data_IF_872790262784
#
_entry.id   IF_872790262784
#
_cell.length_a   1.000
_cell.length_b   1.000
_cell.length_c   1.000
_cell.angle_alpha   90.00
_cell.angle_beta   90.00
_cell.angle_gamma   90.00
#
_symmetry.space_group_name_H-M   'P 1'
#
loop_
_entity.id
_entity.type
_entity.pdbx_description
1 polymer ?
#
# COMPACT_ATOMS: atom_id res chain seq x y z
N UNK A 1 -17.86 -24.06 -15.32
CA UNK A 1 -17.82 -22.21 -15.19
C UNK A 1 -16.61 -22.00 -16.24
N UNK A 2 -17.73 -21.18 -17.43
CA UNK A 2 -17.10 -21.11 -18.26
C UNK A 2 -16.24 -20.02 -18.62
N UNK A 3 -14.96 -19.90 -18.86
CA UNK A 3 -13.61 -18.92 -18.32
C UNK A 3 -14.11 -17.70 -19.11
N UNK A 4 -14.56 -18.04 -20.13
CA UNK A 4 -14.82 -16.49 -21.10
C UNK A 4 -15.69 -15.18 -20.42
N UNK A 5 -16.41 -15.85 -18.89
CA UNK A 5 -17.43 -14.84 -18.87
C UNK A 5 -16.11 -13.58 -18.35
N UNK A 6 -15.01 -14.03 -17.68
CA UNK A 6 -14.06 -13.25 -17.31
C UNK A 6 -13.87 -12.44 -18.06
N UNK A 7 -13.20 -12.81 -19.18
CA UNK A 7 -12.69 -12.03 -20.68
C UNK A 7 -13.70 -11.10 -21.22
N UNK A 8 -14.91 -11.19 -20.94
CA UNK A 8 -15.87 -10.60 -22.11
C UNK A 8 -16.08 -9.43 -20.94
N UNK A 9 -16.38 -9.30 -19.43
CA UNK A 9 -16.13 -8.49 -18.33
C UNK A 9 -15.20 -7.75 -18.70
N UNK A 10 -13.50 -8.28 -18.66
CA UNK A 10 -12.57 -7.36 -18.62
C UNK A 10 -12.61 -6.65 -19.95
N UNK A 11 -13.28 -6.57 -21.26
CA UNK A 11 -13.06 -6.51 -22.83
C UNK A 11 -14.11 -4.99 -22.26
N UNK A 12 -15.44 -5.25 -21.28
CA UNK A 12 -15.61 -4.04 -21.24
C UNK A 12 -15.89 -2.94 -20.53
N UNK A 13 -15.01 -3.76 -19.11
CA UNK A 13 -14.15 -2.59 -18.45
C UNK A 13 -13.03 -1.95 -19.28
N UNK A 14 -12.26 -2.38 -20.22
CA UNK A 14 -11.38 -1.70 -20.75
C UNK A 14 -11.98 -1.20 -22.15
N UNK A 15 -13.38 -1.25 -22.64
CA UNK A 15 -14.08 -0.34 -23.68
C UNK A 15 -14.90 1.02 -22.63
N UNK A 16 -15.23 0.88 -21.69
CA UNK A 16 -15.45 1.92 -20.77
C UNK A 16 -14.49 2.76 -20.29
N UNK A 17 -12.99 2.21 -19.65
CA UNK A 17 -12.08 2.93 -19.30
C UNK A 17 -11.05 3.32 -20.01
N UNK A 18 -11.20 2.41 -21.18
CA UNK A 18 -9.73 2.68 -21.95
C UNK A 18 -8.64 1.72 -21.70
N UNK A 19 -7.66 1.68 -22.81
CA UNK A 19 -6.56 0.17 -22.44
C UNK A 19 -5.79 1.51 -21.90
N UNK A 20 -5.30 2.49 -21.78
CA UNK A 20 -4.59 3.46 -21.19
C UNK A 20 -5.02 3.61 -19.80
N UNK A 21 -6.13 3.82 -19.51
CA UNK A 21 -6.70 4.47 -17.86
C UNK A 21 -6.45 3.21 -16.97
N UNK A 22 -7.06 1.86 -17.08
CA UNK A 22 -6.49 1.19 -16.23
C UNK A 22 -5.28 0.63 -15.96
N UNK A 23 -4.38 0.51 -16.33
CA UNK A 23 -2.97 0.64 -16.45
C UNK A 23 -2.59 1.83 -15.61
N UNK A 24 -2.90 2.81 -15.84
CA UNK A 24 -2.42 4.48 -15.35
C UNK A 24 -3.17 4.04 -13.70
N UNK A 25 -4.23 4.15 -13.71
CA UNK A 25 -5.34 3.76 -12.23
C UNK A 25 -4.54 2.79 -11.33
N UNK A 26 -4.40 1.64 -11.99
CA UNK A 26 -3.83 0.43 -11.15
C UNK A 26 -1.78 0.59 -10.81
N UNK A 27 -1.13 1.86 -11.93
CA UNK A 27 0.01 2.05 -11.42
C UNK A 27 -0.19 3.20 -10.00
N UNK A 28 -1.12 4.82 -9.90
CA UNK A 28 -1.27 5.21 -9.16
C UNK A 28 -1.79 4.33 -7.99
N UNK A 29 -2.58 3.63 -7.94
CA UNK A 29 -3.41 3.06 -6.56
C UNK A 29 -2.01 2.08 -6.33
N UNK A 30 -1.32 1.41 -7.04
CA UNK A 30 -0.32 0.33 -6.57
C UNK A 30 0.77 0.88 -5.97
N UNK A 31 1.31 2.42 -6.34
CA UNK A 31 2.11 3.13 -5.92
C UNK A 31 1.60 3.38 -4.33
N UNK A 32 0.73 4.13 -4.60
CA UNK A 32 0.29 4.48 -2.55
C UNK A 32 -0.09 3.11 -1.40
N UNK A 33 -0.77 2.28 -2.76
CA UNK A 33 -0.58 0.87 -1.76
C UNK A 33 0.93 0.22 -1.40
N UNK A 34 1.74 -0.03 -1.95
CA UNK A 34 3.29 0.25 -1.97
C UNK A 34 3.59 0.73 -0.88
N UNK A 35 3.63 2.41 -0.84
CA UNK A 35 3.79 3.31 0.59
C UNK A 35 3.40 2.55 1.83
N UNK A 36 1.94 2.40 2.10
CA UNK A 36 0.73 2.01 3.17
C UNK A 36 1.90 1.03 3.26
N UNK A 37 2.10 -0.19 2.55
CA UNK A 37 2.53 -1.48 2.99
C UNK A 37 4.17 -0.90 3.30
N UNK A 38 4.82 -0.75 2.55
CA UNK A 38 6.05 -0.34 3.40
C UNK A 38 6.08 0.39 4.99
N UNK A 39 5.32 1.60 5.06
CA UNK A 39 5.25 1.63 6.66
C UNK A 39 4.23 0.98 7.64
N UNK A 40 3.83 -0.30 7.32
CA UNK A 40 2.99 -1.16 7.95
C UNK A 40 4.26 -2.52 8.36
N UNK A 41 4.23 -2.79 7.44
CA UNK A 41 5.74 -3.85 7.28
C UNK A 41 6.98 -3.77 8.17
N UNK A 42 7.52 -2.05 8.05
CA UNK A 42 8.42 -1.78 8.53
C UNK A 42 8.03 -0.88 10.36
N UNK A 43 6.72 -1.26 10.75
CA UNK A 43 6.27 -1.02 11.89
C UNK A 43 7.04 -2.25 13.03
N UNK A 44 8.08 -1.53 13.62
CA UNK A 44 8.63 -2.04 14.59
C UNK A 44 8.00 -3.22 15.63
N UNK A 45 7.83 -4.33 15.14
CA UNK A 45 7.67 -5.15 16.59
C UNK A 45 7.91 -4.67 17.45
N UNK A 46 7.20 -4.26 18.40
CA UNK A 46 7.15 -3.85 20.14
C UNK A 46 8.62 -3.84 20.19
N UNK A 47 9.52 -2.91 19.72
CA UNK A 47 11.00 -2.88 20.18
C UNK A 47 10.77 -2.20 21.56
N UNK A 48 11.25 -2.60 22.76
CA UNK A 48 10.81 -3.03 23.97
C UNK A 48 10.54 -1.73 24.47
N UNK A 49 9.84 -0.80 25.20
CA UNK A 49 10.03 0.26 26.29
C UNK A 49 11.07 0.77 26.47
N UNK A 50 12.13 1.47 26.25
CA UNK A 50 12.97 1.98 26.23
C UNK A 50 12.57 3.25 26.61
N UNK A 51 12.34 3.38 27.54
CA UNK A 51 11.93 4.96 28.27
C UNK A 51 12.89 5.99 27.99
N UNK A 52 12.75 6.90 26.98
CA UNK A 52 14.24 7.89 27.19
C UNK A 52 13.64 8.44 28.47
N UNK A 53 14.28 7.94 29.56
CA UNK A 53 14.86 8.80 30.48
C UNK A 53 16.34 8.93 30.66
N UNK A 54 16.42 10.41 29.62
CA UNK A 54 17.46 10.73 30.12
C UNK A 54 17.16 11.76 30.92
N UNK A 55 17.46 11.36 32.39
CA UNK A 55 17.59 12.17 33.75
C UNK A 55 18.88 12.52 33.24
N UNK A 56 18.96 13.97 33.03
CA UNK A 56 19.63 15.41 33.02
C UNK A 56 20.01 15.25 34.74
N UNK A 57 20.19 14.63 35.37
CA UNK A 57 20.27 14.56 37.08
C UNK A 57 22.48 14.92 36.88
N UNK A 58 22.88 16.30 36.22
CA UNK A 58 23.95 16.84 36.28
C UNK A 58 23.39 18.40 36.19
N UNK A 59 22.68 18.79 37.63
CA UNK A 59 22.55 19.97 37.61
C UNK A 59 21.99 20.08 39.09
N UNK A 60 22.53 20.90 39.85
CA UNK A 60 21.86 21.13 41.45
C UNK A 60 22.05 19.78 43.05
#
# INVERSE_FOLDING_TARGET
>A
MKPIHYVVLLLVVLLLFGARRLPELARSVGQSLRAFRSEVQDAPEAAPLVPPATAPEREQ
#
